data_IF_419035492523
#
_entry.id   IF_419035492523
#
_cell.length_a   1.000
_cell.length_b   1.000
_cell.length_c   1.000
_cell.angle_alpha   90.00
_cell.angle_beta   90.00
_cell.angle_gamma   90.00
#
_symmetry.space_group_name_H-M   'P 1'
#
loop_
_entity.id
_entity.type
_entity.pdbx_description
1 polymer ?
#
# COMPACT_ATOMS: atom_id res chain seq x y z
N UNK A 1 -13.63 19.81 -14.45
CA UNK A 1 -13.19 18.84 -13.26
C UNK A 1 -11.40 18.40 -13.30
N UNK A 2 -11.10 19.18 -12.62
CA UNK A 2 -8.92 18.76 -12.84
C UNK A 2 -8.31 17.34 -12.40
N UNK A 3 -7.97 17.12 -13.65
CA UNK A 3 -7.15 15.60 -13.12
C UNK A 3 -6.56 15.29 -12.20
N UNK A 4 -6.49 14.10 -11.93
CA UNK A 4 -5.16 13.57 -10.33
C UNK A 4 -3.97 13.42 -11.32
N UNK A 5 -3.05 13.50 -10.20
CA UNK A 5 -1.62 13.38 -10.57
C UNK A 5 -1.68 11.45 -11.19
N UNK A 6 -2.32 10.67 -10.57
CA UNK A 6 -2.43 9.07 -11.08
C UNK A 6 -3.24 9.13 -12.52
N UNK A 7 -4.43 9.71 -12.56
CA UNK A 7 -5.08 9.79 -14.15
C UNK A 7 -4.35 10.42 -15.13
N UNK A 8 -3.20 11.43 -14.71
CA UNK A 8 -1.91 12.08 -15.61
C UNK A 8 -1.13 11.07 -15.72
N UNK A 9 -0.48 10.05 -15.26
CA UNK A 9 0.48 9.04 -15.12
C UNK A 9 -0.17 8.12 -15.45
N UNK A 10 -1.38 7.75 -15.46
CA UNK A 10 -2.08 6.52 -16.45
C UNK A 10 -1.77 7.11 -17.68
N UNK A 11 -2.09 8.30 -18.03
CA UNK A 11 -2.60 8.73 -19.56
C UNK A 11 -0.90 8.75 -20.33
N UNK A 12 -0.42 9.01 -19.78
CA UNK A 12 1.36 9.34 -20.12
C UNK A 12 1.96 7.87 -20.59
N UNK A 13 1.43 6.85 -19.50
CA UNK A 13 1.50 5.65 -19.99
C UNK A 13 1.03 4.89 -20.66
N UNK A 14 0.11 5.16 -21.21
CA UNK A 14 -0.65 5.27 -22.10
C UNK A 14 -0.13 4.72 -23.62
N UNK A 15 -0.36 6.35 -23.53
CA UNK A 15 0.52 7.34 -24.78
C UNK A 15 2.30 6.49 -24.70
N UNK A 16 2.77 6.15 -24.04
CA UNK A 16 4.41 6.30 -23.73
C UNK A 16 4.78 4.88 -24.43
N UNK A 17 3.92 3.40 -23.55
CA UNK A 17 3.73 2.74 -23.77
C UNK A 17 3.14 1.48 -24.79
N UNK A 18 2.48 2.35 -25.66
CA UNK A 18 1.38 1.92 -26.29
C UNK A 18 0.69 0.59 -26.00
N UNK A 19 0.00 0.59 -24.39
CA UNK A 19 -0.69 -0.19 -23.75
C UNK A 19 -2.03 0.29 -23.99
N UNK A 20 -2.53 0.12 -25.21
CA UNK A 20 -3.64 0.20 -25.40
C UNK A 20 -4.87 -0.75 -25.67
N UNK A 21 -4.12 -2.28 -25.40
CA UNK A 21 -4.81 -3.27 -25.26
C UNK A 21 -5.79 -3.41 -24.05
N UNK A 22 -5.69 -3.04 -22.94
CA UNK A 22 -5.80 -3.35 -21.56
C UNK A 22 -6.38 -2.12 -20.28
N UNK A 23 -8.09 -1.35 -20.75
CA UNK A 23 -8.59 -0.81 -20.19
C UNK A 23 -8.53 -0.73 -18.47
N UNK A 24 -8.03 0.61 -18.20
CA UNK A 24 -7.95 0.68 -16.45
C UNK A 24 -8.79 0.01 -15.98
N UNK A 25 -10.29 -0.19 -16.37
CA UNK A 25 -11.11 -0.87 -15.72
C UNK A 25 -11.18 -2.65 -15.26
N UNK A 26 -10.42 -2.84 -16.67
CA UNK A 26 -9.84 -4.34 -16.40
C UNK A 26 -8.68 -4.34 -15.36
N UNK A 27 -7.72 -3.55 -15.35
CA UNK A 27 -6.70 -3.71 -14.31
C UNK A 27 -6.95 -3.63 -13.12
N UNK A 28 -8.28 -2.63 -12.71
CA UNK A 28 -9.10 -2.70 -11.42
C UNK A 28 -9.57 -4.18 -11.16
N UNK A 29 -9.74 -4.89 -12.02
CA UNK A 29 -10.75 -5.91 -12.04
C UNK A 29 -9.41 -7.24 -11.51
N UNK A 30 -8.43 -6.95 -12.46
CA UNK A 30 -7.07 -8.05 -12.55
C UNK A 30 -6.05 -8.00 -11.95
N UNK A 31 -5.81 -6.83 -11.10
CA UNK A 31 -4.57 -6.54 -10.83
C UNK A 31 -5.13 -6.47 -8.96
N UNK A 32 -5.93 -6.82 -8.65
CA UNK A 32 -6.70 -7.46 -7.16
C UNK A 32 -6.64 -8.90 -6.83
N UNK A 33 -6.46 -9.14 -5.40
CA UNK A 33 -7.05 -10.00 -5.15
C UNK A 33 -7.67 -10.50 -3.98
N UNK A 34 -9.20 -10.70 -4.16
CA UNK A 34 -10.20 -10.58 -3.19
C UNK A 34 -10.01 -11.77 -2.02
N UNK A 35 -9.38 -12.75 -2.63
CA UNK A 35 -8.86 -14.26 -1.09
C UNK A 35 -7.94 -12.82 -0.25
N UNK A 36 -6.68 -12.70 -0.90
CA UNK A 36 -5.63 -11.96 0.00
C UNK A 36 -6.19 -11.03 0.84
N UNK A 37 -7.17 -9.75 0.10
CA UNK A 37 -7.88 -8.80 1.25
C UNK A 37 -8.61 -9.55 1.53
N UNK A 38 -9.55 -10.68 2.07
CA UNK A 38 -10.37 -11.09 2.66
C UNK A 38 -9.66 -11.64 4.45
N UNK A 39 -8.60 -12.51 3.94
CA UNK A 39 -7.22 -12.69 4.33
C UNK A 39 -7.21 -12.01 5.35
N UNK A 40 -6.77 -10.73 4.69
CA UNK A 40 -5.80 -9.75 5.59
C UNK A 40 -6.98 -9.11 6.41
N UNK A 41 -8.39 -8.77 5.69
CA UNK A 41 -9.50 -7.86 6.92
C UNK A 41 -9.49 -8.88 7.85
N UNK A 42 -9.75 -10.04 7.86
CA UNK A 42 -9.99 -11.20 9.33
C UNK A 42 -9.04 -10.80 9.94
N UNK A 43 -7.71 -10.84 9.66
CA UNK A 43 -6.42 -11.27 10.63
C UNK A 43 -6.29 -9.79 11.44
N UNK A 44 -7.08 -8.71 10.75
CA UNK A 44 -6.97 -7.51 11.01
C UNK A 44 -7.87 -7.61 12.10
N UNK A 45 -9.07 -7.77 11.90
CA UNK A 45 -10.30 -7.86 13.46
C UNK A 45 -9.61 -8.89 14.69
N UNK A 46 -8.94 -9.89 13.96
CA UNK A 46 -8.27 -10.70 15.14
C UNK A 46 -7.21 -10.13 16.12
N UNK A 47 -6.87 -8.72 14.93
CA UNK A 47 -5.77 -8.25 15.70
C UNK A 47 -5.71 -7.11 16.34
N UNK A 48 -7.32 -6.24 16.18
CA UNK A 48 -7.89 -5.40 17.05
C UNK A 48 -8.27 -5.82 18.72
N UNK A 49 -8.79 -7.42 18.61
CA UNK A 49 -9.17 -8.23 19.73
C UNK A 49 -8.27 -8.40 20.35
N UNK A 50 -7.45 -8.68 19.94
CA UNK A 50 -5.90 -9.00 21.24
C UNK A 50 -5.32 -7.90 21.44
N UNK A 51 -4.91 -6.74 20.87
CA UNK A 51 -3.66 -6.23 20.54
C UNK A 51 -4.52 -4.27 20.38
N UNK A 52 -6.16 -4.39 20.70
CA UNK A 52 -6.86 -3.15 20.28
C UNK A 52 -6.63 -2.51 19.04
N UNK A 53 -8.27 -1.70 19.24
CA UNK A 53 -8.15 -1.51 17.44
C UNK A 53 -7.34 -0.41 17.54
N UNK A 54 -7.46 0.05 16.32
CA UNK A 54 -6.47 1.42 15.67
C UNK A 54 -7.28 2.61 15.82
N UNK A 55 -5.99 3.24 16.33
CA UNK A 55 -5.72 4.55 17.33
C UNK A 55 -6.55 4.36 18.25
N UNK A 56 -6.33 3.51 18.93
CA UNK A 56 -7.65 3.41 20.11
C UNK A 56 -6.17 4.41 21.54
N UNK A 57 -6.84 4.75 22.21
CA UNK A 57 -5.77 5.43 23.81
C UNK A 57 -5.49 4.88 24.43
N UNK A 58 -3.73 4.32 24.65
CA UNK A 58 -3.14 4.01 25.57
C UNK A 58 -2.88 2.67 25.23
N UNK A 59 -2.82 2.29 23.67
CA UNK A 59 -2.16 1.09 22.97
C UNK A 59 -0.58 1.16 23.36
N UNK A 60 -0.18 -0.17 23.62
CA UNK A 60 0.78 -0.31 23.67
C UNK A 60 1.78 -0.04 21.84
N UNK A 61 3.25 0.98 22.11
CA UNK A 61 3.45 1.21 20.83
C UNK A 61 4.37 -0.25 20.47
N UNK A 62 4.73 -1.02 19.37
CA UNK A 62 5.44 -1.91 18.95
C UNK A 62 6.04 -1.46 17.76
N UNK A 63 7.13 -1.89 18.02
CA UNK A 63 8.03 -2.04 16.23
C UNK A 63 7.36 -3.09 15.53
N UNK A 64 7.12 -1.86 14.65
CA UNK A 64 5.90 -3.00 13.63
C UNK A 64 7.25 -3.25 12.13
N UNK A 65 8.24 -2.55 12.38
CA UNK A 65 8.92 -2.42 11.65
C UNK A 65 10.15 -3.51 11.37
N UNK A 66 10.94 -3.56 12.60
CA UNK A 66 11.66 -4.87 13.27
C UNK A 66 10.80 -6.28 13.02
N UNK A 67 9.50 -6.31 13.38
CA UNK A 67 8.36 -7.07 13.22
C UNK A 67 8.01 -7.69 11.45
N UNK A 68 8.15 -7.06 10.74
CA UNK A 68 7.72 -6.85 9.63
C UNK A 68 9.14 -7.78 9.02
N UNK A 69 10.37 -7.19 9.33
CA UNK A 69 11.77 -8.10 8.79
C UNK A 69 11.91 -9.03 9.12
N UNK A 70 11.58 -9.74 10.10
CA UNK A 70 11.51 -10.70 11.02
C UNK A 70 10.51 -11.88 10.13
N UNK A 71 9.17 -11.26 9.93
CA UNK A 71 8.32 -12.32 8.86
C UNK A 71 8.81 -12.36 7.40
N UNK A 72 9.06 -11.12 7.14
CA UNK A 72 9.76 -11.65 5.96
C UNK A 72 10.70 -12.91 6.05
N UNK A 73 11.60 -12.88 6.96
CA UNK A 73 12.93 -14.09 7.08
C UNK A 73 12.13 -15.22 7.13
N UNK A 74 11.00 -15.72 8.27
CA UNK A 74 10.39 -16.45 8.52
C UNK A 74 9.36 -16.75 6.33
N UNK A 75 9.28 -16.17 6.11
CA UNK A 75 8.49 -16.09 4.78
C UNK A 75 9.64 -16.96 3.77
N UNK A 76 10.98 -16.19 4.05
CA UNK A 76 11.93 -16.35 2.84
C UNK A 76 12.60 -17.82 2.63
N UNK A 77 12.53 -18.44 4.55
CA UNK A 77 12.55 -19.66 4.79
C UNK A 77 11.31 -20.95 4.38
N UNK A 78 10.11 -20.37 4.90
CA UNK A 78 8.93 -21.08 4.99
C UNK A 78 8.17 -21.37 3.89
N UNK A 79 8.31 -20.17 3.06
CA UNK A 79 7.16 -19.89 1.81
C UNK A 79 6.00 -19.47 2.39
N UNK A 80 5.76 -19.75 3.94
CA UNK A 80 4.35 -19.37 4.34
C UNK A 80 3.66 -18.08 3.87
N UNK A 81 2.21 -18.45 3.05
CA UNK A 81 1.61 -16.91 2.97
C UNK A 81 1.04 -16.24 3.90
N UNK A 82 1.11 -17.17 4.85
CA UNK A 82 0.34 -16.10 6.65
C UNK A 82 1.60 -15.15 6.32
N UNK A 83 2.75 -15.15 6.54
CA UNK A 83 3.72 -14.05 6.94
C UNK A 83 3.42 -13.07 5.73
N UNK A 84 3.30 -12.88 4.43
CA UNK A 84 2.93 -12.02 3.63
C UNK A 84 1.74 -11.15 4.36
N UNK A 85 0.37 -12.02 4.45
CA UNK A 85 -0.90 -11.39 5.08
C UNK A 85 -0.37 -10.55 6.10
N UNK A 86 0.28 -10.92 7.32
CA UNK A 86 0.56 -10.41 8.70
C UNK A 86 1.43 -9.34 8.15
N UNK A 87 2.50 -9.67 7.03
CA UNK A 87 3.28 -8.27 6.64
C UNK A 87 2.24 -7.12 5.99
N UNK A 88 1.53 -7.24 5.55
CA UNK A 88 0.64 -6.34 5.06
C UNK A 88 -0.17 -5.46 5.77
N UNK A 89 -0.77 -6.68 6.80
CA UNK A 89 -1.35 -5.66 8.15
C UNK A 89 -0.40 -4.99 9.00
N UNK A 90 0.88 -5.15 8.90
CA UNK A 90 1.56 -4.68 9.87
C UNK A 90 1.99 -3.28 9.38
N UNK A 91 2.42 -2.97 7.75
CA UNK A 91 2.17 -1.72 6.97
C UNK A 91 0.76 -0.98 6.89
N UNK A 92 -0.32 -1.67 7.05
CA UNK A 92 -1.31 -0.99 7.17
C UNK A 92 -0.99 -0.49 8.70
N UNK A 93 -1.12 -1.03 9.89
CA UNK A 93 -1.02 -0.49 11.26
C UNK A 93 0.14 0.47 11.05
N UNK A 94 1.25 0.26 10.36
CA UNK A 94 2.27 1.43 10.75
C UNK A 94 2.30 2.63 9.90
N UNK A 95 1.36 2.05 8.72
CA UNK A 95 0.86 3.14 7.87
C UNK A 95 -0.16 4.77 8.56
N UNK A 96 -1.22 4.03 9.84
CA UNK A 96 -2.14 4.55 10.15
C UNK A 96 -1.63 5.04 11.40
N UNK A 97 -0.97 4.26 12.35
CA UNK A 97 -0.12 4.99 13.89
C UNK A 97 0.93 5.41 13.81
N UNK A 98 1.90 4.56 12.75
CA UNK A 98 2.95 4.73 12.82
C UNK A 98 3.84 6.61 12.82
N UNK A 99 5.32 6.63 13.40
CA UNK A 99 5.70 8.16 13.13
C UNK A 99 6.10 8.56 12.46
N UNK A 100 5.55 7.62 11.24
CA UNK A 100 6.33 8.33 9.72
C UNK A 100 5.41 9.44 9.40
N UNK A 101 6.28 10.22 8.48
CA UNK A 101 5.89 11.43 7.26
C UNK A 101 4.59 10.87 6.73
N UNK A 102 3.29 11.99 6.85
CA UNK A 102 2.21 11.81 5.47
C UNK A 102 3.15 11.21 4.18
N UNK A 103 2.07 10.60 3.81
CA UNK A 103 2.33 10.07 2.70
C UNK A 103 2.06 11.17 1.88
N UNK A 104 3.02 11.44 0.72
CA UNK A 104 3.06 12.37 -0.22
C UNK A 104 4.05 11.14 -1.57
N UNK A 105 3.29 11.21 -2.37
CA UNK A 105 3.73 10.37 -3.35
C UNK A 105 4.92 11.34 -4.23
N UNK A 106 6.24 11.05 -4.33
CA UNK A 106 7.31 11.59 -5.07
C UNK A 106 6.99 11.96 -6.43
N UNK A 107 6.13 10.92 -7.17
CA UNK A 107 6.03 11.87 -8.73
C UNK A 107 4.88 12.48 -8.13
N UNK A 108 4.36 13.30 -7.59
CA UNK A 108 3.87 14.52 -7.51
C UNK A 108 4.92 15.64 -7.76
N UNK A 109 6.13 15.24 -7.73
CA UNK A 109 7.19 16.65 -7.77
C UNK A 109 7.75 16.71 -8.54
N UNK A 110 7.16 15.93 -10.42
CA UNK A 110 7.72 16.27 -11.31
C UNK A 110 6.93 16.99 -12.61
N UNK A 111 5.80 17.07 -12.14
CA UNK A 111 4.94 18.02 -12.75
C UNK A 111 4.93 19.23 -12.84
N UNK A 112 5.51 19.73 -12.17
CA UNK A 112 5.80 21.58 -11.83
C UNK A 112 6.85 22.12 -12.48
N UNK A 113 7.85 21.11 -13.21
CA UNK A 113 8.78 22.09 -13.72
C UNK A 113 8.81 22.10 -15.30
N UNK A 114 8.05 22.69 -15.84
CA UNK A 114 7.45 23.01 -17.18
C UNK A 114 6.63 24.33 -16.74
N UNK A 115 7.15 25.47 -16.70
CA UNK A 115 7.61 26.21 -17.80
C UNK A 115 8.09 27.88 -16.59
N UNK A 116 9.48 27.91 -17.01
CA UNK A 116 9.96 28.63 -16.46
C UNK A 116 11.15 28.85 -17.72
N UNK A 117 11.23 29.36 -18.97
CA UNK A 117 12.27 29.51 -19.87
C UNK A 117 11.83 29.74 -21.16
N UNK A 118 12.33 31.24 -21.24
CA UNK A 118 12.12 32.13 -22.56
C UNK A 118 11.07 33.44 -22.86
#
# INVERSE_FOLDING_TARGET
MTKTVTQLLREHLYETLGMLDISYNTLLETEWSPNFERLMRNRLILGALRYGRLRAIGKPKWDRVEYIERKLKDYKETKNKECLVDIANLCLCEFIEGDSKVFMPEDNKTQCKEKENV
#
